data_IF_690468293581
#
_entry.id   IF_690468293581
#
_cell.length_a   1.000
_cell.length_b   1.000
_cell.length_c   1.000
_cell.angle_alpha   90.00
_cell.angle_beta   90.00
_cell.angle_gamma   90.00
#
_symmetry.space_group_name_H-M   'P 1'
#
loop_
_entity.id
_entity.type
_entity.pdbx_description
1 polymer ?
#
# COMPACT_ATOMS: atom_id res chain seq x y z
N UNK A 1 -23.44 15.62 38.58
CA UNK A 1 -24.62 15.88 37.48
C UNK A 1 -24.90 14.83 36.29
N UNK A 2 -25.53 15.25 36.20
CA UNK A 2 -26.03 14.38 34.77
C UNK A 2 -26.00 15.47 33.31
N UNK A 3 -25.93 14.20 32.21
CA UNK A 3 -26.27 15.40 30.77
C UNK A 3 -27.29 16.08 30.42
N UNK A 4 -27.03 17.00 30.06
CA UNK A 4 -28.55 17.57 29.62
C UNK A 4 -29.15 16.35 28.44
N UNK A 5 -31.16 16.64 29.21
CA UNK A 5 -31.79 15.79 28.35
C UNK A 5 -31.55 16.14 27.02
N UNK A 6 -32.19 14.79 26.10
CA UNK A 6 -31.69 15.15 24.30
C UNK A 6 -30.30 15.53 23.81
N UNK A 7 -29.31 15.13 24.55
CA UNK A 7 -28.23 15.31 23.95
C UNK A 7 -27.68 13.81 23.23
N UNK A 8 -27.18 14.20 21.92
CA UNK A 8 -26.67 12.90 21.13
C UNK A 8 -25.60 13.00 20.93
N UNK A 9 -24.45 11.82 20.77
CA UNK A 9 -22.92 11.95 19.90
C UNK A 9 -23.72 10.56 19.00
N UNK A 10 -22.95 11.30 18.03
CA UNK A 10 -22.94 10.29 16.70
C UNK A 10 -24.30 9.86 16.57
N UNK A 11 -25.87 10.26 17.24
CA UNK A 11 -26.79 9.07 17.00
C UNK A 11 -27.10 8.80 18.43
N UNK A 12 -25.90 8.16 19.29
CA UNK A 12 -25.66 7.91 20.59
C UNK A 12 -26.80 9.09 21.44
N UNK A 13 -27.85 8.33 21.96
CA UNK A 13 -28.14 9.13 22.96
C UNK A 13 -27.70 9.14 24.68
N UNK A 14 -26.95 10.08 24.75
CA UNK A 14 -26.18 10.82 26.15
C UNK A 14 -27.06 11.57 27.25
N UNK A 15 -28.02 11.99 26.75
CA UNK A 15 -28.57 12.82 27.85
C UNK A 15 -29.24 12.13 28.83
N UNK A 16 -29.55 12.65 29.92
CA UNK A 16 -29.96 12.12 31.44
C UNK A 16 -28.64 11.01 31.81
N UNK A 17 -27.78 10.93 31.28
CA UNK A 17 -26.17 10.04 31.69
C UNK A 17 -25.63 11.04 32.63
N UNK A 18 -24.88 10.61 33.81
CA UNK A 18 -23.37 10.58 34.26
C UNK A 18 -22.39 10.59 33.78
N UNK A 19 -21.19 11.84 33.46
CA UNK A 19 -20.18 11.32 32.82
C UNK A 19 -19.75 10.07 32.58
N UNK A 20 -19.27 9.50 33.58
CA UNK A 20 -19.16 7.73 33.08
C UNK A 20 -19.71 6.62 32.63
N UNK A 21 -20.78 7.16 32.70
CA UNK A 21 -22.30 5.95 32.02
C UNK A 21 -22.02 6.72 30.35
N UNK A 22 -22.13 7.93 29.99
CA UNK A 22 -22.04 8.34 28.85
C UNK A 22 -20.23 7.99 28.14
N UNK A 23 -19.54 8.29 29.10
CA UNK A 23 -18.03 7.85 28.48
C UNK A 23 -18.18 6.18 28.05
N UNK A 24 -18.42 5.27 28.72
CA UNK A 24 -18.32 3.96 28.61
C UNK A 24 -19.30 3.62 27.35
N UNK A 25 -20.52 4.45 27.39
CA UNK A 25 -21.36 4.53 25.79
C UNK A 25 -20.34 4.17 24.85
N UNK A 26 -20.06 5.86 24.79
CA UNK A 26 -19.13 6.25 23.63
C UNK A 26 -17.81 5.24 23.69
N UNK A 27 -16.97 4.99 24.35
CA UNK A 27 -15.97 3.67 24.12
C UNK A 27 -16.40 2.80 23.40
N UNK A 28 -17.66 2.01 24.09
CA UNK A 28 -17.84 0.38 23.78
C UNK A 28 -18.15 1.05 21.80
N UNK A 29 -19.31 1.74 21.86
CA UNK A 29 -19.68 1.93 20.72
C UNK A 29 -18.53 2.46 19.72
N UNK A 30 -17.73 3.21 20.03
CA UNK A 30 -16.98 3.69 18.98
C UNK A 30 -15.85 2.47 18.69
N UNK A 31 -14.99 1.33 19.72
CA UNK A 31 -14.28 0.70 19.33
C UNK A 31 -15.18 -0.45 18.50
N UNK A 32 -16.66 -0.81 18.71
CA UNK A 32 -17.00 -1.54 17.58
C UNK A 32 -17.39 -0.85 16.00
N UNK A 33 -17.50 0.38 16.10
CA UNK A 33 -16.98 1.45 14.49
C UNK A 33 -16.00 1.14 13.99
N UNK A 34 -14.62 1.35 14.97
CA UNK A 34 -13.41 1.16 14.47
C UNK A 34 -13.10 -0.05 14.49
N UNK A 35 -13.61 -1.15 14.33
CA UNK A 35 -13.07 -2.47 13.96
C UNK A 35 -13.68 -2.51 12.37
N UNK A 36 -14.72 -1.99 12.00
CA UNK A 36 -14.99 -1.85 10.54
C UNK A 36 -14.04 -1.56 9.63
N UNK A 37 -13.87 -1.94 8.51
CA UNK A 37 -13.29 -1.91 7.25
C UNK A 37 -13.76 -0.28 6.82
N UNK A 38 -12.26 0.27 6.24
CA UNK A 38 -12.55 1.33 5.44
C UNK A 38 -11.82 0.57 4.24
N UNK A 39 -12.14 0.91 3.31
CA UNK A 39 -11.68 0.95 1.84
C UNK A 39 -10.78 1.97 1.06
N UNK A 40 -9.46 2.08 1.18
CA UNK A 40 -8.32 2.47 0.44
C UNK A 40 -8.20 2.38 -0.74
N UNK A 41 -8.56 3.35 -1.35
CA UNK A 41 -8.59 3.24 -3.03
C UNK A 41 -7.81 4.03 -3.59
N UNK A 42 -7.42 4.11 -4.94
CA UNK A 42 -7.17 4.83 -5.84
C UNK A 42 -7.60 4.05 -7.82
N UNK A 43 -7.78 5.05 -8.51
CA UNK A 43 -8.27 4.07 -9.74
C UNK A 43 -9.13 3.11 -9.50
N UNK A 44 -8.98 2.08 -10.11
CA UNK A 44 -9.41 0.37 -10.11
C UNK A 44 -9.00 -0.28 -8.40
N UNK A 45 -7.54 0.43 -8.02
CA UNK A 45 -7.13 -0.29 -6.75
C UNK A 45 -7.85 0.36 -5.74
N UNK A 46 -7.82 -1.23 -4.69
CA UNK A 46 -8.37 -1.03 -3.68
C UNK A 46 -7.91 -1.94 -2.72
N UNK A 47 -7.59 -1.67 -1.16
CA UNK A 47 -7.91 -2.17 -0.24
C UNK A 47 -8.32 -1.87 0.87
N UNK A 48 -8.94 -3.06 1.50
CA UNK A 48 -9.66 -3.09 3.13
C UNK A 48 -8.88 -3.10 4.09
N UNK A 49 -8.80 -2.47 5.41
CA UNK A 49 -8.37 -2.16 5.95
C UNK A 49 -9.18 -1.70 7.31
N UNK A 50 -8.95 -2.32 8.30
CA UNK A 50 -9.29 -1.62 9.94
C UNK A 50 -9.55 -0.23 9.93
N UNK A 51 -10.25 0.47 10.53
CA UNK A 51 -10.58 1.97 10.86
C UNK A 51 -9.44 1.87 12.17
N UNK A 52 -9.31 1.65 13.40
CA UNK A 52 -8.29 0.82 14.62
C UNK A 52 -6.75 0.46 14.24
N UNK A 53 -6.57 0.14 13.33
CA UNK A 53 -5.32 -0.14 12.85
C UNK A 53 -5.12 0.80 11.88
N UNK A 54 -5.22 1.72 11.59
CA UNK A 54 -4.83 3.19 11.04
C UNK A 54 -4.82 4.08 12.08
N UNK A 55 -5.18 3.78 12.81
CA UNK A 55 -4.85 4.82 14.31
C UNK A 55 -6.11 5.62 14.47
N UNK A 56 -7.06 5.69 14.07
CA UNK A 56 -8.20 6.36 14.84
C UNK A 56 -8.99 6.21 15.79
N UNK A 57 -9.05 7.08 16.89
CA UNK A 57 -9.12 6.65 18.32
C UNK A 57 -10.45 7.22 18.89
N UNK A 58 -11.85 6.80 19.76
CA UNK A 58 -12.45 8.17 20.09
C UNK A 58 -11.64 9.12 21.13
N UNK A 59 -12.23 10.05 21.20
CA UNK A 59 -12.06 10.72 22.34
C UNK A 59 -13.15 11.04 23.20
N UNK A 60 -13.50 10.01 23.70
CA UNK A 60 -14.73 10.29 24.75
C UNK A 60 -14.45 10.96 26.05
N UNK A 61 -13.52 11.12 26.38
CA UNK A 61 -13.53 12.58 27.61
C UNK A 61 -14.07 13.74 27.42
N UNK A 62 -12.86 14.08 26.40
CA UNK A 62 -13.27 15.73 25.49
C UNK A 62 -15.00 15.57 24.85
N UNK A 63 -15.52 14.37 24.60
CA UNK A 63 -17.27 14.08 23.61
C UNK A 63 -17.57 14.47 24.96
N UNK A 64 -17.35 13.86 25.77
CA UNK A 64 -18.26 14.02 27.44
C UNK A 64 -18.51 15.19 28.34
N UNK A 65 -16.85 15.98 27.51
CA UNK A 65 -16.76 17.30 28.67
C UNK A 65 -17.69 18.03 28.16
N UNK A 66 -17.62 18.30 26.58
CA UNK A 66 -18.76 19.11 25.44
C UNK A 66 -20.12 18.76 25.94
N UNK A 67 -20.24 17.80 25.86
CA UNK A 67 -22.03 17.31 26.35
C UNK A 67 -22.43 17.41 27.48
N UNK A 68 -21.99 17.58 28.33
CA UNK A 68 -21.65 17.63 29.77
C UNK A 68 -21.85 19.34 30.15
N UNK A 69 -21.04 20.49 29.36
CA UNK A 69 -20.68 21.90 29.37
C UNK A 69 -22.45 22.56 28.43
N UNK A 70 -23.28 21.28 28.07
CA UNK A 70 -23.91 22.52 27.48
C UNK A 70 -25.44 22.52 28.42
N UNK A 71 -25.66 23.96 28.24
CA UNK A 71 -26.67 24.20 29.44
C UNK A 71 -25.88 24.83 30.63
N UNK A 72 -24.66 24.54 30.93
CA UNK A 72 -23.79 25.48 32.23
C UNK A 72 -22.83 26.17 31.60
N UNK A 73 -22.55 26.29 30.60
CA UNK A 73 -21.51 27.08 30.04
C UNK A 73 -22.27 28.04 29.01
N UNK A 74 -21.07 29.55 29.19
CA UNK A 74 -21.98 30.40 28.21
C UNK A 74 -22.46 31.08 28.76
N UNK A 75 -23.27 32.47 28.82
CA UNK A 75 -24.53 33.30 29.20
C UNK A 75 -25.69 32.71 29.56
N UNK A 76 -26.03 33.69 30.52
CA UNK A 76 -27.46 33.14 30.83
C UNK A 76 -28.75 32.52 30.15
N UNK A 77 -28.58 33.01 29.31
CA UNK A 77 -29.58 33.65 27.41
C UNK A 77 -29.24 32.38 27.02
N UNK A 78 -27.85 31.83 27.06
CA UNK A 78 -27.39 31.05 25.84
C UNK A 78 -27.76 29.25 26.55
N UNK A 79 -27.34 29.19 28.16
CA UNK A 79 -27.80 28.21 29.17
C UNK A 79 -29.30 28.11 29.22
N UNK A 80 -30.21 29.17 29.45
CA UNK A 80 -31.38 29.34 29.17
C UNK A 80 -32.24 28.69 27.11
N UNK A 81 -31.51 29.46 26.33
CA UNK A 81 -31.71 28.56 24.70
C UNK A 81 -31.28 26.58 25.32
N UNK A 82 -29.81 26.61 25.24
CA UNK A 82 -29.80 25.34 25.59
C UNK A 82 -30.96 24.21 26.65
N UNK A 83 -31.42 24.61 27.25
CA UNK A 83 -32.08 24.05 28.27
C UNK A 83 -33.52 23.95 27.27
N UNK A 84 -34.29 24.77 26.84
CA UNK A 84 -35.05 25.02 25.74
C UNK A 84 -35.45 23.86 24.77
N UNK A 85 -34.34 23.63 23.86
CA UNK A 85 -33.80 22.66 23.18
C UNK A 85 -34.22 21.46 23.18
N UNK A 86 -34.78 21.20 22.39
CA UNK A 86 -35.74 19.46 22.66
C UNK A 86 -34.28 18.13 22.33
N UNK A 87 -33.35 18.98 21.22
CA UNK A 87 -32.70 18.01 20.86
C UNK A 87 -31.12 18.73 20.88
N UNK A 88 -30.05 18.47 21.06
CA UNK A 88 -28.36 18.79 20.89
C UNK A 88 -27.75 17.68 19.86
N UNK A 89 -27.51 17.94 18.91
CA UNK A 89 -26.79 16.84 18.15
C UNK A 89 -25.26 17.03 17.97
N UNK A 90 -24.38 16.36 18.89
CA UNK A 90 -22.60 16.30 19.18
C UNK A 90 -22.42 15.55 18.40
N UNK A 91 -21.25 15.74 17.80
CA UNK A 91 -20.27 14.27 17.14
C UNK A 91 -19.01 14.44 18.44
N UNK A 92 -18.78 12.90 17.83
CA UNK A 92 -17.94 12.48 18.87
C UNK A 92 -16.08 12.61 18.47
N UNK A 93 -15.73 13.51 19.38
CA UNK A 93 -14.12 13.70 18.85
C UNK A 93 -13.40 12.70 18.55
N UNK A 94 -12.51 12.94 18.17
CA UNK A 94 -11.54 11.74 17.75
C UNK A 94 -10.12 12.18 17.43
N UNK A 95 -9.03 11.25 18.07
CA UNK A 95 -7.60 11.44 18.04
C UNK A 95 -7.04 10.27 16.87
N UNK A 96 -6.14 10.78 16.23
CA UNK A 96 -5.48 10.21 15.33
C UNK A 96 -3.69 9.80 15.50
N UNK A 97 -3.75 8.53 15.77
CA UNK A 97 -2.53 8.37 15.42
C UNK A 97 -1.09 8.21 14.12
N UNK A 98 -0.94 9.63 14.06
CA UNK A 98 -0.14 9.69 12.62
C UNK A 98 0.64 9.01 12.25
N UNK A 99 2.04 8.40 13.31
CA UNK A 99 2.72 7.57 13.20
C UNK A 99 2.05 6.55 13.05
N UNK A 100 1.22 5.73 13.35
CA UNK A 100 0.51 4.45 13.43
C UNK A 100 -0.07 4.37 12.02
N UNK A 101 -0.71 5.19 11.58
CA UNK A 101 -1.11 5.33 10.33
C UNK A 101 -0.28 5.62 9.29
N UNK A 102 0.94 6.16 9.31
CA UNK A 102 1.75 6.08 8.59
C UNK A 102 2.04 4.45 7.77
N UNK A 103 2.43 3.93 9.33
CA UNK A 103 3.10 2.47 9.19
C UNK A 103 2.46 1.83 8.69
N UNK A 104 0.70 1.76 9.20
CA UNK A 104 -0.23 0.51 8.63
C UNK A 104 -0.74 0.47 7.22
N UNK A 105 -0.74 2.35 6.47
CA UNK A 105 -1.28 2.69 5.01
C UNK A 105 -0.10 2.05 3.94
N UNK A 106 1.21 2.30 4.75
CA UNK A 106 2.47 1.81 3.66
C UNK A 106 2.39 0.32 3.39
N UNK A 107 2.10 -0.77 4.73
CA UNK A 107 1.96 -2.17 4.63
C UNK A 107 0.76 -2.68 3.93
N UNK A 108 -0.50 -1.76 3.70
CA UNK A 108 -1.68 -2.34 3.78
C UNK A 108 -1.90 -2.06 1.91
N UNK A 109 -0.95 -0.62 1.38
CA UNK A 109 -1.54 -0.11 -0.10
C UNK A 109 0.08 -0.99 -0.52
N UNK A 110 1.14 -1.49 -0.25
CA UNK A 110 2.28 -2.14 -0.75
C UNK A 110 1.90 -2.85 -2.35
N UNK A 111 1.06 -3.57 -2.24
CA UNK A 111 0.65 -3.78 -3.51
C UNK A 111 -0.21 -3.22 -4.99
N UNK A 112 -0.76 -1.86 -4.08
CA UNK A 112 -1.06 -0.86 -5.05
C UNK A 112 0.07 0.66 -5.41
N UNK A 113 0.81 0.74 -4.39
CA UNK A 113 1.47 1.67 -4.35
C UNK A 113 3.07 0.72 -4.69
N UNK A 114 3.36 1.05 -6.01
CA UNK A 114 4.44 0.14 -6.46
C UNK A 114 5.01 0.71 -7.86
N UNK A 115 6.09 0.91 -7.79
CA UNK A 115 7.29 1.81 -8.69
C UNK A 115 6.53 1.50 -10.00
N UNK A 116 6.57 2.16 -11.53
CA UNK A 116 5.79 2.25 -12.58
C UNK A 116 6.69 0.33 -13.07
N UNK A 117 6.27 -0.08 -13.95
CA UNK A 117 6.63 -1.13 -15.31
C UNK A 117 6.27 -1.08 -16.46
N UNK A 118 7.27 -1.27 -17.26
CA UNK A 118 7.03 -1.14 -18.75
C UNK A 118 6.95 -2.29 -19.03
N UNK A 119 6.13 -1.89 -20.21
CA UNK A 119 5.64 -3.07 -20.85
C UNK A 119 7.13 -4.50 -21.49
N UNK A 120 6.53 -5.29 -21.92
CA UNK A 120 7.58 -6.60 -21.89
C UNK A 120 7.01 -6.95 -23.40
N UNK A 121 7.58 -8.35 -23.80
CA UNK A 121 7.26 -9.16 -24.82
C UNK A 121 7.88 -10.77 -24.21
N UNK A 122 6.98 -11.32 -24.88
CA UNK A 122 7.79 -12.86 -24.25
C UNK A 122 7.36 -13.52 -26.00
N UNK A 123 7.90 -14.60 -26.15
CA UNK A 123 8.25 -15.61 -27.06
C UNK A 123 7.55 -16.77 -26.74
N UNK A 124 6.30 -16.88 -27.18
CA UNK A 124 6.00 -18.38 -26.84
C UNK A 124 5.10 -18.77 -28.46
N UNK A 125 5.23 -20.51 -28.26
CA UNK A 125 4.68 -20.88 -29.39
C UNK A 125 4.86 -20.56 -30.88
N UNK A 126 6.31 -19.65 -30.98
CA UNK A 126 6.41 -18.72 -32.11
C UNK A 126 5.57 -17.49 -32.26
N UNK A 127 4.92 -17.27 -30.94
CA UNK A 127 4.06 -15.75 -31.05
C UNK A 127 4.63 -14.68 -30.16
N UNK A 128 4.69 -13.30 -30.60
CA UNK A 128 5.12 -12.73 -29.49
C UNK A 128 4.21 -12.17 -28.59
N UNK A 129 4.13 -12.14 -27.10
CA UNK A 129 2.83 -11.59 -26.32
C UNK A 129 2.89 -10.74 -25.79
N UNK A 130 2.57 -9.51 -25.73
CA UNK A 130 3.12 -8.36 -24.93
C UNK A 130 2.21 -8.52 -23.85
N UNK A 131 3.07 -8.41 -22.69
CA UNK A 131 2.79 -7.94 -21.24
C UNK A 131 2.58 -6.43 -21.04
N UNK A 132 1.58 -6.29 -20.35
CA UNK A 132 1.32 -4.43 -20.65
C UNK A 132 2.30 -4.45 -19.42
N UNK A 133 2.60 -3.26 -20.10
CA UNK A 133 3.16 -1.74 -18.95
C UNK A 133 1.91 -1.57 -17.28
N UNK A 134 2.48 -1.47 -16.26
CA UNK A 134 1.57 -0.82 -14.87
C UNK A 134 2.01 0.63 -14.64
N UNK A 135 1.31 1.23 -14.35
CA UNK A 135 1.14 2.91 -13.72
C UNK A 135 2.03 2.76 -12.66
N UNK A 136 3.09 3.24 -12.27
CA UNK A 136 3.39 3.47 -10.83
C UNK A 136 2.76 4.26 -9.86
N UNK A 137 2.85 4.27 -8.79
CA UNK A 137 2.13 5.38 -7.74
C UNK A 137 2.72 5.42 -6.73
N UNK A 138 3.62 7.10 -6.26
CA UNK A 138 3.93 7.62 -4.98
C UNK A 138 3.06 7.97 -4.70
N UNK A 139 3.06 7.41 -3.01
CA UNK A 139 1.99 8.02 -2.12
C UNK A 139 2.27 9.67 -1.43
N UNK A 140 1.41 10.48 -1.73
CA UNK A 140 1.13 11.64 -0.98
C UNK A 140 0.54 10.88 0.62
N UNK A 141 1.45 11.21 1.59
CA UNK A 141 1.11 10.68 2.86
C UNK A 141 0.60 11.66 3.29
N UNK A 142 0.41 12.98 3.67
CA UNK A 142 -0.11 13.71 4.49
C UNK A 142 -2.16 13.80 4.17
N UNK A 143 -1.26 13.98 2.49
CA UNK A 143 -3.11 14.22 2.01
C UNK A 143 -4.04 12.94 1.91
N UNK A 144 -3.30 11.93 1.99
CA UNK A 144 -4.18 10.60 2.53
C UNK A 144 -4.41 10.29 3.46
N UNK A 145 -3.66 11.09 4.79
CA UNK A 145 -4.10 11.44 6.27
C UNK A 145 -5.31 12.29 6.39
N UNK A 146 -5.12 13.60 5.05
CA UNK A 146 -6.42 14.12 5.83
C UNK A 146 -7.69 13.85 4.92
N UNK A 147 -7.32 13.04 3.67
CA UNK A 147 -8.55 12.06 3.50
C UNK A 147 -9.29 11.12 4.40
N UNK A 148 -8.07 10.26 4.69
CA UNK A 148 -8.67 8.95 5.63
C UNK A 148 -9.56 9.73 6.82
N UNK A 149 -9.30 10.69 7.81
CA UNK A 149 -9.72 11.79 8.36
C UNK A 149 -10.95 12.50 8.12
N UNK A 150 -11.07 12.94 7.11
CA UNK A 150 -12.54 13.36 6.68
C UNK A 150 -13.41 11.67 6.35
N UNK A 151 -12.84 11.00 5.84
CA UNK A 151 -13.44 9.80 5.64
C UNK A 151 -14.34 9.20 7.03
N UNK A 152 -13.47 9.38 7.42
CA UNK A 152 -13.92 8.63 9.12
C UNK A 152 -15.07 9.68 9.70
N UNK A 153 -14.52 11.10 9.82
CA UNK A 153 -15.38 11.83 10.41
C UNK A 153 -16.75 11.86 9.99
N UNK A 154 -16.94 11.37 8.55
CA UNK A 154 -18.13 12.14 7.49
C UNK A 154 -18.63 10.50 8.04
N UNK A 155 -18.78 9.33 8.32
CA UNK A 155 -18.87 8.12 8.37
C UNK A 155 -19.05 7.54 6.88
N UNK A 156 -17.47 7.94 6.31
CA UNK A 156 -17.57 7.14 4.71
C UNK A 156 -17.14 5.82 5.04
N UNK A 157 -17.52 4.80 4.20
CA UNK A 157 -16.34 3.45 4.04
C UNK A 157 -15.56 3.26 3.42
N UNK A 158 -15.15 4.52 2.70
CA UNK A 158 -14.20 4.88 1.93
C UNK A 158 -13.07 6.08 1.73
N UNK A 159 -11.97 6.29 1.53
CA UNK A 159 -10.91 7.17 1.61
C UNK A 159 -10.22 7.10 0.22
N UNK A 160 -9.97 7.93 -0.34
CA UNK A 160 -9.26 7.89 -1.28
C UNK A 160 -7.29 8.38 -0.88
N UNK A 161 -6.70 7.41 -1.37
CA UNK A 161 -5.36 7.20 -1.44
C UNK A 161 -5.37 8.67 -2.77
N UNK A 162 -4.23 9.63 -1.58
CA UNK A 162 -3.69 10.42 -2.49
C UNK A 162 -2.22 10.11 -3.43
N UNK A 163 -1.91 10.59 -4.69
CA UNK A 163 -0.67 9.76 -5.50
C UNK A 163 -0.53 11.09 -6.03
N UNK A 164 0.70 10.61 -6.72
CA UNK A 164 1.54 11.02 -7.60
C UNK A 164 1.54 9.92 -8.57
N UNK A 165 0.93 9.76 -9.59
CA UNK A 165 0.90 8.58 -10.96
C UNK A 165 2.39 9.09 -11.83
N UNK A 166 3.29 8.21 -11.87
CA UNK A 166 4.28 7.46 -12.26
C UNK A 166 4.04 7.10 -13.69
N UNK A 167 4.24 7.08 -14.96
CA UNK A 167 4.06 6.46 -16.00
C UNK A 167 4.99 5.59 -16.56
N UNK A 168 5.30 4.48 -16.75
CA UNK A 168 6.15 3.51 -17.32
C UNK A 168 7.04 3.90 -18.43
N UNK A 169 8.32 4.37 -18.81
CA UNK A 169 8.92 4.35 -19.67
C UNK A 169 8.62 4.09 -21.10
N UNK A 170 8.37 2.78 -21.11
CA UNK A 170 7.82 1.60 -22.55
C UNK A 170 6.72 1.12 -22.63
N UNK A 171 5.91 1.45 -23.37
CA UNK A 171 4.21 0.77 -23.31
C UNK A 171 4.05 0.01 -24.42
N UNK A 172 3.07 -0.65 -23.96
CA UNK A 172 2.75 -1.88 -24.77
C UNK A 172 2.65 -1.56 -26.58
N UNK A 173 2.35 -0.32 -26.80
CA UNK A 173 2.67 0.11 -28.05
C UNK A 173 4.05 0.03 -28.66
N UNK A 174 5.47 0.70 -27.55
CA UNK A 174 6.55 -0.09 -28.40
C UNK A 174 6.70 -1.20 -28.43
N UNK A 175 6.39 -2.20 -27.42
CA UNK A 175 6.42 -3.41 -28.08
C UNK A 175 5.48 -4.10 -28.32
N UNK A 176 4.34 -3.72 -29.12
CA UNK A 176 3.54 -4.52 -30.50
C UNK A 176 4.60 -4.40 -31.62
N UNK A 177 5.97 -3.58 -31.57
CA UNK A 177 6.86 -3.18 -33.05
C UNK A 177 7.33 -4.22 -33.01
N UNK A 178 7.74 -5.73 -32.05
CA UNK A 178 8.21 -6.44 -31.82
C UNK A 178 7.22 -7.79 -32.48
N UNK A 179 7.61 -8.18 -33.35
CA UNK A 179 6.85 -8.52 -34.60
C UNK A 179 7.96 -10.10 -35.44
N UNK A 180 9.24 -10.13 -35.62
CA UNK A 180 10.38 -10.67 -36.18
C UNK A 180 11.13 -11.14 -35.45
N UNK A 181 11.60 -12.51 -35.51
CA UNK A 181 12.74 -13.66 -35.32
C UNK A 181 13.96 -13.30 -35.92
N UNK A 182 14.67 -12.66 -35.41
CA UNK A 182 16.11 -12.24 -36.40
C UNK A 182 17.32 -13.31 -36.48
N UNK A 183 17.22 -13.84 -35.05
CA UNK A 183 18.00 -14.96 -35.73
C UNK A 183 17.42 -16.18 -34.41
N UNK A 184 18.39 -17.67 -34.75
CA UNK A 184 18.46 -18.24 -33.37
C UNK A 184 19.56 -19.02 -33.14
N UNK A 185 20.04 -19.43 -32.54
CA UNK A 185 21.29 -20.37 -32.63
C UNK A 185 21.25 -21.03 -31.01
N UNK A 186 21.65 -22.67 -30.86
CA UNK A 186 21.67 -23.76 -30.00
C UNK A 186 22.50 -23.95 -29.31
N UNK A 187 22.84 -24.25 -27.99
CA UNK A 187 24.05 -24.57 -27.57
C UNK A 187 23.68 -25.63 -26.34
N UNK A 188 24.36 -26.84 -26.72
CA UNK A 188 24.17 -28.12 -25.64
C UNK A 188 25.38 -28.17 -24.51
N UNK A 189 24.83 -28.14 -23.32
CA UNK A 189 25.76 -28.35 -21.88
C UNK A 189 25.41 -29.51 -21.24
N UNK A 190 24.20 -30.30 -21.89
CA UNK A 190 23.93 -31.42 -21.21
C UNK A 190 25.49 -32.98 -20.84
N UNK A 191 26.71 -32.68 -21.29
CA UNK A 191 27.80 -33.22 -20.93
C UNK A 191 28.01 -32.13 -19.81
N UNK A 192 27.86 -31.15 -19.28
CA UNK A 192 28.54 -30.66 -18.20
C UNK A 192 28.38 -30.66 -16.36
N UNK A 193 29.61 -30.49 -16.34
CA UNK A 193 29.39 -30.71 -14.27
C UNK A 193 27.85 -30.40 -14.09
N UNK A 194 27.64 -30.76 -12.84
CA UNK A 194 25.95 -30.48 -12.73
C UNK A 194 26.03 -29.17 -11.81
N UNK A 195 27.30 -28.26 -11.76
CA UNK A 195 27.10 -26.54 -11.25
C UNK A 195 27.02 -25.59 -12.21
N UNK A 196 27.91 -26.08 -13.68
CA UNK A 196 28.27 -25.27 -14.20
C UNK A 196 26.53 -25.79 -15.63
N UNK A 197 25.63 -27.01 -15.48
CA UNK A 197 24.52 -27.29 -16.02
C UNK A 197 23.44 -25.63 -15.30
N UNK A 198 23.99 -25.83 -13.33
CA UNK A 198 22.77 -24.88 -12.83
C UNK A 198 23.13 -23.18 -13.14
N UNK A 199 24.60 -22.56 -13.32
CA UNK A 199 24.69 -21.60 -13.73
C UNK A 199 24.16 -20.97 -14.77
N UNK A 200 24.33 -21.70 -16.33
CA UNK A 200 24.44 -21.79 -16.85
C UNK A 200 22.48 -21.41 -17.57
N UNK A 201 21.81 -22.54 -16.87
CA UNK A 201 20.25 -21.90 -16.35
C UNK A 201 20.14 -21.22 -15.90
N UNK A 202 20.70 -20.72 -14.95
CA UNK A 202 20.40 -19.24 -14.59
C UNK A 202 20.86 -18.12 -14.57
N UNK A 203 21.87 -18.42 -15.58
CA UNK A 203 22.18 -17.03 -16.44
C UNK A 203 21.44 -16.56 -17.55
N UNK A 204 20.92 -17.84 -18.66
CA UNK A 204 20.23 -17.82 -19.51
C UNK A 204 18.84 -17.23 -18.82
N UNK A 205 18.16 -17.56 -18.20
CA UNK A 205 16.87 -17.29 -17.13
C UNK A 205 16.98 -15.89 -16.55
N UNK A 206 18.14 -15.29 -16.75
CA UNK A 206 18.34 -13.79 -16.50
C UNK A 206 18.33 -12.91 -17.29
N UNK A 207 18.98 -13.61 -18.67
CA UNK A 207 19.10 -12.74 -20.10
C UNK A 207 17.88 -12.81 -20.60
N UNK A 208 16.66 -13.84 -20.46
CA UNK A 208 15.92 -14.05 -21.35
C UNK A 208 14.57 -12.95 -20.89
N UNK A 209 14.18 -12.29 -21.97
CA UNK A 209 13.42 -11.52 -21.66
C UNK A 209 13.31 -9.51 -21.44
N UNK A 210 15.01 -9.66 -21.78
CA UNK A 210 16.00 -8.78 -22.17
C UNK A 210 15.05 -8.08 -23.34
N UNK A 211 14.94 -6.77 -23.34
CA UNK A 211 14.87 -5.60 -23.95
C UNK A 211 15.86 -4.77 -24.32
N UNK A 212 16.40 -4.54 -25.03
CA UNK A 212 17.57 -3.33 -26.11
C UNK A 212 16.27 -1.88 -26.61
N UNK A 213 16.66 -1.28 -26.29
CA UNK A 213 16.02 -0.11 -27.12
C UNK A 213 17.36 0.55 -27.89
N UNK A 214 16.79 1.48 -29.23
CA UNK A 214 17.66 2.15 -30.06
C UNK A 214 18.52 2.74 -28.91
N UNK A 215 19.94 3.23 -29.05
CA UNK A 215 20.89 3.74 -28.25
C UNK A 215 21.07 3.33 -27.05
N UNK A 216 20.18 1.94 -26.16
CA UNK A 216 20.83 1.50 -25.16
C UNK A 216 21.65 0.18 -25.55
N UNK A 217 22.29 -0.23 -24.63
CA UNK A 217 23.42 -1.49 -24.31
C UNK A 217 22.71 -2.35 -23.18
N UNK A 218 22.72 -3.36 -23.51
CA UNK A 218 22.77 -4.62 -22.30
C UNK A 218 23.87 -4.78 -21.71
N UNK A 219 23.89 -5.07 -20.57
CA UNK A 219 25.65 -5.75 -20.17
C UNK A 219 25.28 -6.86 -19.68
N UNK A 220 25.81 -7.91 -20.31
CA UNK A 220 25.59 -9.57 -20.12
C UNK A 220 26.03 -9.45 -18.41
N UNK A 221 27.48 -8.84 -18.24
CA UNK A 221 27.80 -9.10 -17.11
C UNK A 221 27.19 -8.50 -15.71
N UNK A 222 26.26 -7.41 -15.90
CA UNK A 222 25.36 -6.85 -15.43
C UNK A 222 24.00 -7.55 -14.87
N UNK A 223 23.30 -8.38 -15.89
CA UNK A 223 22.67 -8.69 -15.46
C UNK A 223 22.59 -10.02 -15.21
N UNK A 224 23.37 -10.87 -15.04
CA UNK A 224 23.72 -12.38 -14.50
C UNK A 224 24.08 -11.92 -13.13
N UNK A 225 25.10 -11.18 -12.86
CA UNK A 225 25.72 -10.58 -11.37
C UNK A 225 24.72 -10.27 -10.73
N UNK A 226 24.65 -10.52 -8.87
CA UNK A 226 26.47 -11.10 -8.73
C UNK A 226 26.28 -12.70 -8.94
N UNK A 227 27.17 -12.83 -8.89
CA UNK A 227 27.66 -14.62 -8.59
C UNK A 227 27.83 -15.15 -7.51
N UNK A 228 26.31 -15.30 -7.00
CA UNK A 228 26.49 -15.66 -5.04
C UNK A 228 25.29 -17.08 -5.36
N UNK A 229 25.54 -17.49 -4.15
CA UNK A 229 24.50 -18.41 -3.88
C UNK A 229 22.88 -17.95 -3.74
N UNK A 230 22.88 -17.12 -2.64
CA UNK A 230 21.51 -16.27 -2.85
C UNK A 230 21.24 -16.30 -4.34
N UNK A 231 22.07 -15.47 -5.14
CA UNK A 231 21.39 -15.39 -6.90
C UNK A 231 21.28 -16.30 -7.32
N UNK A 232 21.30 -17.66 -7.10
CA UNK A 232 20.85 -19.02 -7.32
C UNK A 232 22.41 -19.95 -8.06
N UNK A 233 23.64 -18.85 -7.89
CA UNK A 233 24.24 -19.98 -8.76
C UNK A 233 25.02 -20.83 -7.68
N UNK A 234 25.75 -21.85 -8.23
CA UNK A 234 26.59 -22.76 -8.03
C UNK A 234 27.67 -22.84 -7.96
N UNK A 235 28.51 -23.54 -7.15
CA UNK A 235 29.93 -24.13 -7.46
C UNK A 235 30.02 -24.57 -8.72
N UNK A 236 31.67 -24.21 -9.78
CA UNK A 236 31.45 -24.87 -10.71
C UNK A 236 32.96 -24.41 -11.03
N UNK A 237 33.88 -25.70 -11.53
CA UNK A 237 34.63 -24.66 -12.04
C UNK A 237 35.00 -23.59 -13.66
N UNK A 238 36.29 -22.25 -12.51
CA UNK A 238 35.94 -21.17 -13.29
C UNK A 238 37.81 -21.14 -13.53
N UNK A 239 38.36 -21.07 -14.30
CA UNK A 239 40.00 -21.17 -14.79
C UNK A 239 40.51 -20.00 -14.32
N UNK A 240 41.07 -19.64 -13.42
CA UNK A 240 42.17 -18.18 -12.79
C UNK A 240 43.44 -18.36 -12.44
N UNK A 241 44.41 -17.58 -12.97
CA UNK A 241 45.69 -17.33 -13.02
C UNK A 241 46.22 -18.73 -13.42
N UNK A 242 45.63 -19.31 -14.00
CA UNK A 242 46.52 -20.71 -14.58
C UNK A 242 45.86 -22.37 -13.90
N UNK A 243 45.32 -22.02 -13.10
CA UNK A 243 44.51 -22.91 -12.53
C UNK A 243 43.00 -23.26 -12.26
N UNK A 244 42.52 -24.16 -11.76
CA UNK A 244 41.09 -24.14 -12.16
C UNK A 244 40.15 -24.03 -10.47
N UNK A 245 40.02 -22.80 -10.39
CA UNK A 245 38.79 -22.79 -8.55
C UNK A 245 38.10 -23.22 -8.87
N UNK A 246 36.69 -23.53 -7.86
CA UNK A 246 35.83 -23.64 -7.61
C UNK A 246 34.80 -22.29 -6.87
N UNK A 247 34.04 -21.70 -8.07
CA UNK A 247 33.68 -20.47 -7.82
C UNK A 247 32.18 -20.55 -8.04
N UNK A 248 31.25 -19.10 -7.50
CA UNK A 248 30.18 -19.32 -8.09
C UNK A 248 29.58 -18.81 -9.37
N UNK A 249 28.79 -19.30 -10.13
CA UNK A 249 28.62 -18.77 -11.39
C UNK A 249 29.73 -19.38 -12.29
N UNK A 250 30.58 -20.46 -11.63
CA UNK A 250 31.83 -20.99 -12.67
C UNK A 250 31.20 -21.66 -13.51
N UNK A 251 32.19 -21.71 -15.10
CA UNK A 251 31.52 -21.88 -16.42
C UNK A 251 30.55 -20.95 -17.42
N UNK A 252 30.07 -20.23 -16.68
CA UNK A 252 29.11 -19.14 -17.88
C UNK A 252 30.31 -18.29 -18.40
#
# INVERSE_FOLDING_TARGET
GKILNGVTCDGMSVGGMTKAEAKKLIESHMKEIHKENITLYVDEEKTDVKIESLGAMADADKTVEEAYALGRTGTIFEQYSDSKKKEHKLRVYRQYDKAKFKKNVKKATKKIITEPRNASVKHKNGKFVVVKEKTGYTLNMDETFANFKKSVESGKSKAKLDVVKQKAKYTSKDMAQIKDVLGTYTTEYGGSPYGRKVNVANGASKINGSIVYPGETLSVYKTVSPFTKENGYALAGSYENGQTVQTYGGGI
#
